data_IF_267672962828
#
_entry.id   IF_267672962828
#
_cell.length_a   1.000
_cell.length_b   1.000
_cell.length_c   1.000
_cell.angle_alpha   90.00
_cell.angle_beta   90.00
_cell.angle_gamma   90.00
#
_symmetry.space_group_name_H-M   'P 1'
#
loop_
_entity.id
_entity.type
_entity.pdbx_description
1 polymer ?
#
# COMPACT_ATOMS: atom_id res chain seq x y z
N UNK A 1 13.29 -1.00 6.13
CA UNK A 1 13.03 0.03 6.90
C UNK A 1 11.62 -0.14 8.02
N UNK A 2 11.51 0.81 8.87
CA UNK A 2 10.50 0.81 9.18
C UNK A 2 9.22 1.76 9.40
N UNK A 3 8.83 2.48 8.26
CA UNK A 3 8.51 3.27 7.44
C UNK A 3 7.58 2.82 6.60
N UNK A 4 6.31 3.16 6.22
CA UNK A 4 5.87 2.78 4.86
C UNK A 4 6.07 3.57 3.94
N UNK A 5 6.75 2.86 2.69
CA UNK A 5 7.22 3.15 1.57
C UNK A 5 6.52 3.34 0.46
N UNK A 6 6.71 3.56 -0.88
CA UNK A 6 6.20 3.60 -2.04
C UNK A 6 6.09 2.12 -2.76
N UNK A 7 5.54 2.50 -3.71
CA UNK A 7 5.27 0.68 -4.70
C UNK A 7 5.63 1.47 -6.23
N UNK A 8 5.94 0.38 -7.04
CA UNK A 8 5.81 0.89 -8.53
C UNK A 8 5.69 -1.07 -9.23
N UNK A 9 5.62 -0.37 -10.25
CA UNK A 9 5.67 -1.87 -11.27
C UNK A 9 7.23 -1.95 -12.10
N UNK A 10 8.12 -2.74 -12.45
CA UNK A 10 8.99 -2.93 -12.75
C UNK A 10 8.86 -4.32 -14.12
N UNK A 11 8.51 -3.66 -15.18
CA UNK A 11 8.75 -4.82 -16.47
C UNK A 11 7.27 -5.60 -15.98
N UNK A 12 5.89 -5.04 -15.29
CA UNK A 12 5.02 -5.72 -15.53
C UNK A 12 4.95 -6.39 -13.59
N UNK A 13 6.31 -6.09 -13.21
CA UNK A 13 6.35 -6.80 -11.88
C UNK A 13 6.07 -6.01 -10.67
N UNK A 14 5.27 -6.35 -9.55
CA UNK A 14 4.99 -5.26 -8.15
C UNK A 14 6.50 -5.51 -7.79
N UNK A 15 6.50 -4.15 -7.40
CA UNK A 15 7.74 -3.54 -6.18
C UNK A 15 7.26 -2.94 -4.90
N UNK A 16 7.17 -3.59 -4.12
CA UNK A 16 6.79 -3.00 -2.92
C UNK A 16 8.48 -2.40 -1.49
N UNK A 17 8.61 -1.56 -1.37
CA UNK A 17 9.65 -0.51 -0.71
C UNK A 17 9.62 -1.70 0.15
N UNK A 18 8.58 -1.05 1.37
CA UNK A 18 8.06 -1.28 2.61
C UNK A 18 7.44 -1.08 3.09
N UNK A 19 6.08 -2.10 3.83
CA UNK A 19 4.71 -1.79 4.52
C UNK A 19 4.71 -0.95 5.63
N UNK A 20 6.12 -0.95 5.98
CA UNK A 20 6.24 0.29 7.77
C UNK A 20 6.55 -1.56 8.64
N UNK A 21 6.34 -0.82 10.24
CA UNK A 21 5.94 -1.39 11.18
C UNK A 21 4.89 -2.03 11.31
N UNK A 22 4.57 -2.92 11.05
CA UNK A 22 3.43 -3.78 11.91
C UNK A 22 3.37 -3.96 13.05
N UNK A 23 4.56 -4.60 13.84
CA UNK A 23 4.35 -4.56 14.81
C UNK A 23 6.13 -4.47 15.60
N UNK A 24 6.14 -3.11 15.83
CA UNK A 24 7.35 -3.18 16.19
C UNK A 24 7.46 -2.42 17.57
N UNK A 25 7.13 -1.12 17.76
CA UNK A 25 7.06 -0.37 18.80
C UNK A 25 5.92 0.64 18.76
N UNK A 26 6.06 1.24 19.98
CA UNK A 26 4.55 1.84 20.30
C UNK A 26 4.50 3.83 19.91
N UNK A 27 4.97 3.88 18.42
CA UNK A 27 4.76 4.78 18.01
C UNK A 27 3.86 4.72 16.90
N UNK A 28 2.92 5.59 16.76
CA UNK A 28 1.92 5.53 15.19
C UNK A 28 1.95 5.70 14.62
N UNK A 29 2.07 5.11 13.41
CA UNK A 29 2.95 5.25 12.19
C UNK A 29 1.43 4.39 11.21
N UNK A 30 1.68 4.99 10.04
CA UNK A 30 1.12 4.12 8.80
C UNK A 30 1.51 2.57 8.71
N UNK A 31 1.47 1.87 8.18
CA UNK A 31 1.29 0.54 7.68
C UNK A 31 0.75 -0.03 6.57
N UNK A 32 0.38 -1.71 6.33
CA UNK A 32 -0.34 -2.46 5.74
C UNK A 32 -0.11 -3.59 5.23
N UNK A 33 -1.09 -4.27 4.90
CA UNK A 33 -0.37 -5.60 4.29
C UNK A 33 -1.32 -5.07 2.95
N UNK A 34 -0.46 -6.00 2.28
CA UNK A 34 -0.61 -6.42 -0.06
C UNK A 34 -1.45 -7.36 0.22
N UNK A 35 -2.74 -7.52 -0.75
CA UNK A 35 -3.46 -8.81 -1.11
C UNK A 35 -3.28 -8.73 -2.39
N UNK A 36 -2.65 -10.07 -2.58
CA UNK A 36 -2.15 -10.62 -3.89
C UNK A 36 -3.35 -11.54 -4.58
N UNK A 37 -3.61 -11.36 -5.95
CA UNK A 37 -4.64 -12.27 -6.41
C UNK A 37 -3.55 -12.80 -7.81
N UNK A 38 -3.44 -14.19 -7.46
CA UNK A 38 -1.95 -14.79 -8.40
C UNK A 38 -2.98 -16.09 -9.25
N UNK A 39 -2.95 -15.76 -10.27
CA UNK A 39 -3.41 -17.15 -10.97
C UNK A 39 -1.91 -17.79 -11.61
N UNK A 40 -2.17 -19.15 -13.11
CA UNK A 40 -1.36 -19.60 -13.86
C UNK A 40 -0.76 -18.69 -14.68
N UNK A 41 -1.55 -17.37 -14.92
CA UNK A 41 -1.29 -16.40 -15.87
C UNK A 41 -0.50 -15.14 -15.49
N UNK A 42 -0.21 -15.47 -14.04
CA UNK A 42 0.68 -14.60 -12.88
C UNK A 42 -0.34 -13.61 -12.27
N UNK A 43 0.16 -12.56 -12.20
CA UNK A 43 -0.28 -11.30 -11.18
C UNK A 43 -1.64 -10.99 -11.96
N UNK A 44 -2.66 -10.91 -10.93
CA UNK A 44 -3.78 -10.39 -11.61
C UNK A 44 -4.80 -9.43 -10.71
N UNK A 45 -4.11 -9.13 -9.63
CA UNK A 45 -4.77 -7.75 -8.89
C UNK A 45 -3.77 -7.60 -7.69
N UNK A 46 -3.22 -6.48 -7.50
CA UNK A 46 -2.69 -5.50 -6.01
C UNK A 46 -3.48 -4.73 -5.60
N UNK A 47 -4.03 -5.12 -3.98
CA UNK A 47 -4.59 -4.30 -3.32
C UNK A 47 -3.42 -4.12 -2.06
N UNK A 48 -4.21 -2.76 -1.69
CA UNK A 48 -3.17 -2.09 -0.25
C UNK A 48 -4.58 -2.35 0.43
N UNK A 49 -4.26 -2.85 2.06
CA UNK A 49 -4.74 -3.00 3.33
C UNK A 49 -4.53 -1.78 3.82
N UNK A 50 -5.21 -0.88 4.35
CA UNK A 50 -4.76 0.01 5.18
C UNK A 50 -4.42 0.06 6.51
N UNK A 51 -3.44 0.23 7.34
CA UNK A 51 -3.36 0.03 8.60
C UNK A 51 -2.62 0.96 9.65
N UNK A 52 -2.77 1.02 10.42
CA UNK A 52 -1.93 1.98 11.29
C UNK A 52 -1.43 1.31 12.85
N UNK A 53 0.03 1.32 12.89
CA UNK A 53 0.68 0.52 14.25
C UNK A 53 0.22 2.21 15.19
N UNK A 54 -0.29 1.85 16.09
CA UNK A 54 -0.33 2.28 17.71
C UNK A 54 -0.26 1.30 18.59
N UNK A 55 0.93 2.23 19.62
CA UNK A 55 0.31 0.93 21.01
C UNK A 55 0.43 -0.51 21.06
N UNK A 56 1.62 -0.69 19.99
CA UNK A 56 2.07 -1.62 19.53
C UNK A 56 1.21 -2.42 19.15
N UNK A 57 0.12 -2.40 18.46
CA UNK A 57 -1.24 -2.75 17.64
C UNK A 57 -1.55 -2.41 16.02
N UNK A 58 -1.58 -3.31 15.65
CA UNK A 58 -1.92 -2.60 14.01
C UNK A 58 -3.48 -2.65 13.99
N UNK A 59 -4.08 -1.96 13.40
CA UNK A 59 -5.35 -1.39 13.37
C UNK A 59 -5.73 -1.42 11.98
N UNK A 60 -6.70 -1.98 11.20
CA UNK A 60 -7.14 -1.82 10.07
C UNK A 60 -8.16 -0.23 9.95
N UNK A 61 -7.87 0.42 8.97
CA UNK A 61 -8.30 1.83 8.61
C UNK A 61 -9.46 2.06 8.30
N UNK A 62 -10.98 2.03 8.69
CA UNK A 62 -12.25 1.77 9.19
C UNK A 62 -12.70 3.39 8.41
N UNK A 63 -12.25 4.15 8.55
CA UNK A 63 -12.82 5.59 8.95
C UNK A 63 -12.27 6.09 7.19
N UNK A 64 -13.38 6.81 7.00
CA UNK A 64 -12.62 6.93 5.54
C UNK A 64 -12.10 7.83 5.45
N UNK A 65 -12.14 8.82 6.60
CA UNK A 65 -10.61 10.27 6.46
C UNK A 65 -9.65 9.72 6.70
N UNK A 66 -9.42 8.60 7.44
CA UNK A 66 -8.00 8.34 7.67
C UNK A 66 -7.55 7.27 6.72
N UNK A 67 -8.50 6.23 6.07
CA UNK A 67 -8.08 5.88 4.61
C UNK A 67 -7.82 6.75 4.16
N UNK A 68 -8.90 7.76 3.86
CA UNK A 68 -8.31 8.58 2.45
C UNK A 68 -7.12 9.35 2.62
N UNK A 69 -6.81 9.99 3.88
CA UNK A 69 -5.30 10.59 4.53
C UNK A 69 -3.86 9.26 3.77
N UNK A 70 -4.21 7.97 4.75
CA UNK A 70 -2.52 7.27 4.17
C UNK A 70 -3.04 7.01 2.42
N UNK A 71 -3.86 6.98 2.02
CA UNK A 71 -4.25 6.32 0.72
C UNK A 71 -3.24 7.86 -0.27
N UNK A 72 -3.42 8.88 0.04
CA UNK A 72 -2.60 9.99 -0.60
C UNK A 72 -1.50 9.89 -0.02
N UNK A 73 -0.88 9.39 1.14
CA UNK A 73 0.88 9.65 1.32
C UNK A 73 1.05 8.58 0.44
N UNK A 74 0.42 7.45 0.51
CA UNK A 74 1.21 6.40 -0.49
C UNK A 74 1.12 6.68 -2.09
N UNK A 75 0.01 7.56 -2.44
CA UNK A 75 -0.03 7.69 -3.59
C UNK A 75 1.21 8.89 -4.04
N UNK A 76 1.34 9.93 -3.10
CA UNK A 76 2.99 10.59 -3.23
C UNK A 76 4.15 9.39 -3.03
N UNK A 77 4.24 8.69 -2.62
CA UNK A 77 5.09 7.85 -2.35
C UNK A 77 5.37 6.89 -3.37
N UNK A 78 4.53 7.30 -4.36
CA UNK A 78 4.51 5.60 -5.35
C UNK A 78 4.07 6.73 -6.83
N UNK A 79 5.01 7.55 -7.34
CA UNK A 79 4.82 8.27 -8.58
C UNK A 79 4.39 7.35 -9.73
N UNK A 80 4.75 6.19 -10.43
CA UNK A 80 4.82 5.40 -11.38
C UNK A 80 3.36 4.56 -10.79
N UNK A 81 2.60 4.34 -9.69
CA UNK A 81 1.23 3.68 -9.98
C UNK A 81 0.10 4.24 -9.75
N UNK A 82 -0.75 3.94 -9.89
CA UNK A 82 -2.16 4.49 -9.51
C UNK A 82 -2.91 3.48 -8.50
N UNK A 83 -3.51 4.18 -7.65
CA UNK A 83 -4.29 3.92 -6.39
C UNK A 83 -5.40 4.38 -6.46
N UNK A 84 -6.35 3.34 -6.68
CA UNK A 84 -7.96 4.26 -6.67
C UNK A 84 -8.63 3.79 -5.20
N UNK A 85 -9.78 4.37 -5.16
CA UNK A 85 -10.69 4.99 -3.71
C UNK A 85 -10.65 3.24 -3.24
N UNK A 86 -10.75 2.35 -4.22
CA UNK A 86 -10.59 0.72 -3.17
C UNK A 86 -9.74 0.27 -3.35
N UNK A 87 -8.34 0.78 -3.04
CA UNK A 87 -6.90 0.29 -2.62
C UNK A 87 -6.37 -0.39 -3.59
N UNK A 88 -6.70 -0.54 -4.97
CA UNK A 88 -6.70 -1.18 -5.94
C UNK A 88 -5.33 -0.57 -6.66
N UNK A 89 -4.35 -0.67 -6.56
CA UNK A 89 -2.85 -1.06 -6.83
C UNK A 89 -2.56 -1.41 -8.27
N UNK A 90 -2.36 -0.01 -9.66
CA UNK A 90 -1.90 -0.66 -10.79
C UNK A 90 -0.80 0.32 -11.12
N UNK A 91 -0.30 -0.48 -13.05
CA UNK A 91 0.81 0.45 -12.51
C UNK A 91 0.55 1.77 -13.81
N UNK A 92 1.28 2.64 -13.78
CA UNK A 92 0.83 3.93 -14.22
C UNK A 92 0.41 3.67 -15.92
N UNK A 93 -0.33 4.08 -16.21
CA UNK A 93 -0.34 3.89 -17.98
C UNK A 93 0.54 4.95 -18.72
N UNK A 94 1.62 4.62 -19.16
CA UNK A 94 2.63 5.79 -19.71
C UNK A 94 2.41 5.36 -21.47
N UNK A 95 1.24 4.84 -21.94
CA UNK A 95 1.24 4.88 -23.11
C UNK A 95 0.49 6.20 -23.87
N UNK A 96 -0.45 6.69 -23.20
CA UNK A 96 -1.10 7.66 -23.76
C UNK A 96 -0.23 9.05 -24.13
#
# INVERSE_FOLDING_TARGET
PHVLQGMEYIDGKPVVYSLGDFWFNGETKYNGMINLKIDISGLKSMTYVPCMQSNYKTLYLEDEKNKTDVLDYLRELSPDCTIDDDCIIMPKNTSE
#
